data_IF_919471634920
#
_entry.id   IF_919471634920
#
_cell.length_a   1.000
_cell.length_b   1.000
_cell.length_c   1.000
_cell.angle_alpha   90.00
_cell.angle_beta   90.00
_cell.angle_gamma   90.00
#
_symmetry.space_group_name_H-M   'P 1'
#
loop_
_entity.id
_entity.type
_entity.pdbx_description
1 polymer ?
#
# COMPACT_ATOMS: atom_id res chain seq x y z
N UNK A 1 11.30 13.32 -9.54
CA UNK A 1 11.23 12.49 -8.00
C UNK A 1 9.91 12.71 -7.25
N UNK A 2 9.33 11.99 -7.28
CA UNK A 2 7.91 11.63 -6.31
C UNK A 2 8.43 10.76 -5.46
N UNK A 3 8.64 10.88 -4.28
CA UNK A 3 9.73 10.36 -3.72
C UNK A 3 9.41 9.77 -2.44
N UNK A 4 9.87 8.54 -1.60
CA UNK A 4 9.15 7.68 -0.83
C UNK A 4 7.78 8.68 -0.08
N UNK A 5 8.25 9.57 0.29
CA UNK A 5 7.44 10.38 1.19
C UNK A 5 6.11 10.57 0.48
N UNK A 6 5.95 10.83 -0.54
CA UNK A 6 4.67 11.02 -0.83
C UNK A 6 3.84 9.43 -1.39
N UNK A 7 4.42 8.08 -1.29
CA UNK A 7 3.88 7.36 -1.08
C UNK A 7 2.90 6.48 0.11
N UNK A 8 4.21 7.05 1.22
CA UNK A 8 3.91 7.31 2.75
C UNK A 8 2.16 8.08 3.05
N UNK A 9 2.83 9.20 2.54
CA UNK A 9 1.12 9.90 2.74
C UNK A 9 0.15 9.45 2.22
N UNK A 10 0.03 9.01 0.32
CA UNK A 10 -0.86 8.33 -0.28
C UNK A 10 -1.62 7.04 0.82
N UNK A 11 -0.84 6.44 1.43
CA UNK A 11 -0.65 5.24 1.85
C UNK A 11 -1.97 5.47 3.03
N UNK A 12 -1.78 6.70 4.05
CA UNK A 12 -1.84 6.73 5.51
C UNK A 12 -3.22 7.54 4.82
N UNK A 13 -3.93 8.39 3.67
CA UNK A 13 -4.71 8.81 3.27
C UNK A 13 -5.80 7.89 2.88
N UNK A 14 -5.11 6.53 2.21
CA UNK A 14 -5.62 5.42 1.62
C UNK A 14 -6.48 4.84 2.94
N UNK A 15 -5.68 4.69 3.75
CA UNK A 15 -6.07 4.34 5.08
C UNK A 15 -7.40 4.81 5.86
N UNK A 16 -6.98 6.20 6.04
CA UNK A 16 -7.69 7.27 6.69
C UNK A 16 -9.04 6.85 6.12
N UNK A 17 -9.57 6.64 4.40
CA UNK A 17 -10.60 6.35 4.02
C UNK A 17 -11.54 5.22 3.94
N UNK A 18 -10.79 4.63 4.07
CA UNK A 18 -10.96 3.08 4.83
C UNK A 18 -11.71 3.27 6.33
N UNK A 19 -10.74 3.69 6.96
CA UNK A 19 -11.19 3.62 8.01
C UNK A 19 -12.76 4.42 8.29
N UNK A 20 -12.75 5.88 7.33
CA UNK A 20 -14.24 6.89 7.63
C UNK A 20 -15.33 5.49 6.74
N UNK A 21 -15.00 4.72 6.08
CA UNK A 21 -16.05 3.66 5.41
C UNK A 21 -16.24 4.43 4.02
N UNK A 22 -15.48 4.87 3.29
CA UNK A 22 -15.21 5.79 2.38
C UNK A 22 -14.55 4.76 0.83
N UNK A 23 -15.14 3.29 1.63
CA UNK A 23 -14.70 2.15 1.09
C UNK A 23 -14.34 1.83 -0.82
N UNK A 24 -15.73 2.86 -1.38
CA UNK A 24 -15.01 3.41 -2.76
C UNK A 24 -14.40 4.37 -3.37
N UNK A 25 -14.05 5.39 -2.38
CA UNK A 25 -13.13 6.71 -2.81
C UNK A 25 -11.71 5.97 -2.54
N UNK A 26 -11.93 5.38 -1.26
CA UNK A 26 -10.78 4.50 -1.06
C UNK A 26 -9.81 3.10 -1.74
N UNK A 27 -10.77 2.56 -2.73
CA UNK A 27 -10.68 1.65 -3.43
C UNK A 27 -9.74 2.46 -4.46
N UNK A 28 -10.46 3.61 -5.34
CA UNK A 28 -10.12 4.26 -6.26
C UNK A 28 -8.18 4.87 -5.76
N UNK A 29 -7.97 5.30 -5.04
CA UNK A 29 -6.74 5.68 -4.23
C UNK A 29 -5.95 5.13 -4.36
N UNK A 30 -6.51 3.57 -3.60
CA UNK A 30 -5.56 2.26 -3.89
C UNK A 30 -4.93 2.01 -4.53
N UNK A 31 -6.21 1.70 -6.09
CA UNK A 31 -5.53 1.52 -7.44
C UNK A 31 -4.56 2.52 -7.91
N UNK A 32 -4.49 3.90 -7.54
CA UNK A 32 -3.34 4.44 -8.33
C UNK A 32 -2.64 4.68 -7.23
N UNK A 33 -2.16 4.41 -5.94
CA UNK A 33 -1.38 4.15 -4.77
C UNK A 33 -0.24 2.75 -5.81
N UNK A 34 -1.20 1.74 -6.02
CA UNK A 34 -0.71 0.90 -5.88
C UNK A 34 0.25 0.51 -7.70
N UNK A 35 -0.44 1.67 -8.25
CA UNK A 35 0.34 2.05 -9.79
C UNK A 35 1.19 2.73 -9.73
N UNK A 36 1.35 3.72 -8.61
CA UNK A 36 2.78 4.57 -8.04
C UNK A 36 3.60 3.76 -7.93
N UNK A 37 3.01 2.89 -7.19
CA UNK A 37 4.24 1.60 -6.14
C UNK A 37 5.22 1.15 -7.18
N UNK A 38 4.07 -0.13 -7.72
CA UNK A 38 4.85 -1.11 -8.40
C UNK A 38 6.28 -0.75 -9.20
N UNK A 39 6.26 0.21 -9.60
CA UNK A 39 7.30 0.36 -10.55
C UNK A 39 8.61 0.06 -10.10
N UNK A 40 8.38 1.18 -8.40
CA UNK A 40 9.98 0.76 -7.65
C UNK A 40 9.84 -0.25 -7.35
N UNK A 41 9.40 -1.14 -7.00
CA UNK A 41 9.57 -2.57 -6.37
C UNK A 41 10.26 -3.25 -7.48
N UNK A 42 9.50 -3.04 -9.01
CA UNK A 42 10.27 -3.92 -10.03
C UNK A 42 11.73 -3.86 -10.30
N UNK A 43 12.36 -3.15 -9.87
CA UNK A 43 13.74 -2.87 -9.79
C UNK A 43 14.57 -3.37 -8.49
N UNK A 44 13.87 -3.80 -7.71
CA UNK A 44 14.69 -4.02 -6.45
C UNK A 44 15.16 -5.68 -6.43
N UNK A 45 15.90 -6.02 -5.61
CA UNK A 45 15.79 -7.84 -5.85
C UNK A 45 14.68 -8.38 -5.66
N UNK A 46 14.86 -9.85 -6.05
CA UNK A 46 13.35 -10.47 -5.88
C UNK A 46 13.34 -11.06 -4.65
N UNK A 47 14.02 -11.10 -3.78
CA UNK A 47 13.41 -11.11 -2.65
C UNK A 47 12.44 -10.24 -2.03
N UNK A 48 12.94 -8.44 -2.10
CA UNK A 48 11.85 -8.07 -1.59
C UNK A 48 10.79 -7.47 -2.58
N UNK A 49 10.97 -7.58 -3.89
CA UNK A 49 10.03 -8.52 -4.87
C UNK A 49 8.64 -8.91 -3.88
N UNK A 50 9.21 -10.36 -3.76
CA UNK A 50 8.12 -11.33 -3.19
C UNK A 50 7.39 -11.08 -2.07
N UNK A 51 8.18 -10.10 -1.09
CA UNK A 51 7.62 -9.47 0.04
C UNK A 51 6.74 -8.24 -0.24
N UNK A 52 6.91 -7.55 -1.53
CA UNK A 52 5.78 -6.87 -1.60
C UNK A 52 4.38 -7.32 -2.51
N UNK A 53 5.00 -8.28 -3.12
CA UNK A 53 4.13 -9.13 -3.87
C UNK A 53 2.79 -10.11 -2.49
N UNK A 54 3.79 -10.39 -1.23
CA UNK A 54 3.00 -11.07 -0.52
C UNK A 54 2.07 -10.09 -0.04
N UNK A 55 2.53 -8.75 0.51
CA UNK A 55 1.88 -7.62 1.18
C UNK A 55 0.49 -7.22 0.11
N UNK A 56 0.66 -7.37 -0.70
CA UNK A 56 -0.12 -6.83 -1.97
C UNK A 56 -1.44 -7.89 -1.63
N UNK A 57 -0.67 -9.05 -1.63
CA UNK A 57 -1.99 -10.42 -1.86
C UNK A 57 -2.60 -10.40 -0.13
N UNK A 58 -2.24 -9.97 0.76
CA UNK A 58 -2.99 -9.71 2.14
C UNK A 58 -4.24 -8.40 1.71
N UNK A 59 -3.12 -7.60 1.43
CA UNK A 59 -4.37 -6.59 1.28
C UNK A 59 -5.65 -6.40 0.41
N UNK A 60 -5.37 -7.08 -1.07
CA UNK A 60 -6.53 -8.20 -1.65
C UNK A 60 -7.42 -8.53 -0.92
N UNK A 61 -7.09 -9.73 -0.31
CA UNK A 61 -8.00 -10.71 0.66
C UNK A 61 -8.23 -9.75 1.66
N UNK A 62 -8.08 -8.61 1.92
CA UNK A 62 -8.94 -7.60 2.91
C UNK A 62 -10.19 -7.04 2.30
N UNK A 63 -9.76 -6.77 0.86
CA UNK A 63 -10.88 -5.67 -0.15
C UNK A 63 -11.78 -6.99 -0.46
N UNK A 64 -11.35 -8.05 -0.55
CA UNK A 64 -12.65 -8.92 -1.22
C UNK A 64 -13.18 -9.41 0.01
N UNK A 65 -12.64 -9.72 1.34
CA UNK A 65 -13.47 -9.97 2.17
C UNK A 65 -14.38 -8.82 3.58
N UNK A 66 -13.94 -7.27 2.30
CA UNK A 66 -14.75 -6.22 3.19
C UNK A 66 -14.27 -6.00 4.37
N UNK A 67 -13.26 -6.75 4.78
CA UNK A 67 -12.04 -6.09 5.80
C UNK A 67 -11.11 -4.91 5.36
N UNK A 68 -12.31 -3.51 6.06
CA UNK A 68 -11.80 -2.14 5.75
C UNK A 68 -11.01 -1.96 6.51
N UNK A 69 -11.29 -1.99 8.03
CA UNK A 69 -10.19 -1.91 9.27
C UNK A 69 -8.89 -2.49 9.25
N UNK A 70 -8.47 -3.64 8.37
CA UNK A 70 -7.29 -4.88 8.43
C UNK A 70 -7.07 -4.29 7.20
N UNK A 71 -7.31 -3.51 6.32
CA UNK A 71 -7.03 -3.33 4.94
C UNK A 71 -6.07 -2.04 5.13
N UNK A 72 -6.67 -1.26 6.04
CA UNK A 72 -6.43 -0.02 6.51
C UNK A 72 -5.23 -0.18 7.18
N UNK A 73 -5.22 -0.93 8.15
CA UNK A 73 -3.97 -1.08 9.36
C UNK A 73 -2.91 -1.86 7.78
N UNK A 74 -2.57 -2.53 7.12
CA UNK A 74 -1.84 -3.10 5.74
C UNK A 74 -1.07 -2.12 5.39
N UNK A 75 -2.21 -0.70 4.94
CA UNK A 75 -1.91 0.34 4.15
C UNK A 75 -0.63 1.44 5.20
N UNK A 76 -1.25 1.69 6.43
CA UNK A 76 -0.80 2.74 7.43
C UNK A 76 0.28 2.18 7.98
N UNK A 77 0.88 0.51 8.47
CA UNK A 77 1.71 0.21 9.14
C UNK A 77 2.46 -0.62 8.18
N UNK A 78 2.42 -1.85 7.57
CA UNK A 78 2.66 -2.98 7.04
C UNK A 78 3.65 -2.52 5.70
N UNK A 79 2.61 -1.42 4.96
CA UNK A 79 3.24 -0.94 3.63
C UNK A 79 4.46 0.58 3.44
N UNK A 80 4.14 1.14 4.51
CA UNK A 80 4.79 2.31 5.23
C UNK A 80 6.07 1.31 5.46
N UNK A 81 6.00 0.77 6.19
CA UNK A 81 7.49 -0.30 6.91
C UNK A 81 8.07 -1.00 5.48
N UNK A 82 7.46 -1.34 4.64
CA UNK A 82 8.09 -2.07 3.37
C UNK A 82 8.54 -0.58 2.83
N UNK A 83 7.84 -0.19 2.43
CA UNK A 83 8.54 1.60 1.49
C UNK A 83 9.92 1.96 2.16
N UNK A 84 9.47 2.38 3.67
CA UNK A 84 10.86 2.43 3.98
C UNK A 84 12.02 1.62 4.03
N UNK A 85 12.11 0.41 4.64
CA UNK A 85 12.88 -0.95 4.75
C UNK A 85 13.78 -0.84 3.17
N UNK A 86 12.87 -0.36 2.06
CA UNK A 86 13.33 -1.36 0.68
C UNK A 86 13.68 0.64 -0.18
N UNK A 87 13.24 1.78 -0.01
CA UNK A 87 13.37 2.52 -0.71
C UNK A 87 14.10 4.22 0.06
N UNK A 88 14.43 3.52 1.29
CA UNK A 88 15.27 4.80 1.73
C UNK A 88 16.32 4.11 1.69
N UNK A 89 17.32 4.97 0.64
CA UNK A 89 18.89 4.88 0.17
C UNK A 89 19.87 5.16 1.47
#
# INVERSE_FOLDING_TARGET
MIGLESFVVDSEQCATLFRLGRDVEAGLAMIELIGAVQPSFDLLPQAIQQQWLLLLGRMLECQEAQNWLALADYLEYELIQLLRDSLSI
#
